data_IF_374733420122
#
_entry.id   IF_374733420122
#
_cell.length_a   1.000
_cell.length_b   1.000
_cell.length_c   1.000
_cell.angle_alpha   90.00
_cell.angle_beta   90.00
_cell.angle_gamma   90.00
#
_symmetry.space_group_name_H-M   'P 1'
#
loop_
_entity.id
_entity.type
_entity.pdbx_description
1 polymer ?
#
# COMPACT_ATOMS: atom_id res chain seq x y z
N UNK A 1 20.55 -14.94 24.04
CA UNK A 1 19.76 -15.13 22.66
C UNK A 1 18.32 -15.21 22.84
N UNK A 2 17.21 -14.48 22.85
CA UNK A 2 16.14 -14.96 23.47
C UNK A 2 15.49 -14.71 22.02
N UNK A 3 14.71 -15.75 21.62
CA UNK A 3 14.17 -16.09 20.40
C UNK A 3 13.30 -15.13 19.58
N UNK A 4 13.66 -14.72 18.28
CA UNK A 4 12.93 -13.53 17.15
C UNK A 4 11.75 -13.75 18.03
N UNK A 5 10.55 -12.89 17.56
CA UNK A 5 9.18 -12.45 18.15
C UNK A 5 8.68 -13.55 16.98
N UNK A 6 7.53 -14.54 17.93
CA UNK A 6 7.34 -15.12 16.57
C UNK A 6 6.69 -14.43 14.92
N UNK A 7 6.85 -14.86 14.34
CA UNK A 7 6.98 -14.36 12.47
C UNK A 7 5.28 -13.98 12.51
N UNK A 8 4.13 -14.44 13.28
CA UNK A 8 2.99 -13.98 13.57
C UNK A 8 2.86 -12.44 14.20
N UNK A 9 3.47 -12.47 15.53
CA UNK A 9 3.54 -11.13 16.38
C UNK A 9 4.29 -9.86 15.60
N UNK A 10 5.23 -10.28 14.23
CA UNK A 10 5.85 -9.60 13.58
C UNK A 10 4.96 -9.01 12.11
N UNK A 11 4.26 -10.15 11.75
CA UNK A 11 3.24 -9.71 10.61
C UNK A 11 2.25 -8.70 11.23
N UNK A 12 1.72 -9.20 12.62
CA UNK A 12 0.44 -7.94 13.09
C UNK A 12 0.76 -7.07 13.98
N UNK A 13 2.53 -6.59 13.97
CA UNK A 13 2.90 -5.51 14.30
C UNK A 13 3.20 -4.34 13.03
N UNK A 14 3.53 -4.74 11.95
CA UNK A 14 3.37 -4.45 10.86
C UNK A 14 2.38 -3.98 9.96
N UNK A 15 1.16 -5.16 10.24
CA UNK A 15 -0.06 -4.81 9.64
C UNK A 15 -1.09 -3.52 10.58
N UNK A 16 -0.58 -3.61 11.47
CA UNK A 16 -1.05 -2.36 12.24
C UNK A 16 -0.50 -0.63 12.08
N UNK A 17 0.70 -1.30 11.62
CA UNK A 17 1.63 0.12 10.85
C UNK A 17 1.07 0.39 9.66
N UNK A 18 0.14 -0.54 9.16
CA UNK A 18 -0.45 -0.07 7.60
C UNK A 18 0.29 -0.67 6.65
N UNK A 19 1.48 -1.67 6.88
CA UNK A 19 2.01 -1.83 5.50
C UNK A 19 1.83 -3.18 5.06
N UNK A 20 1.95 -3.34 3.82
CA UNK A 20 1.51 -4.14 2.76
C UNK A 20 1.63 -5.65 2.79
N UNK A 21 0.92 -6.42 2.66
CA UNK A 21 1.24 -7.87 2.86
C UNK A 21 2.43 -8.02 1.86
N UNK A 22 2.42 -7.78 0.94
CA UNK A 22 3.97 -8.10 -0.16
C UNK A 22 5.12 -7.06 0.35
N UNK A 23 4.84 -6.09 1.08
CA UNK A 23 6.25 -5.34 1.75
C UNK A 23 6.22 -6.30 3.04
N UNK A 24 5.58 -7.11 4.05
CA UNK A 24 5.54 -7.22 4.88
C UNK A 24 6.30 -8.77 5.22
N UNK A 25 5.86 -9.49 3.84
CA UNK A 25 7.02 -10.44 2.86
C UNK A 25 8.61 -10.96 3.19
N UNK A 26 8.68 -9.43 2.27
CA UNK A 26 10.10 -9.00 2.38
C UNK A 26 10.99 -8.44 3.21
N UNK A 27 10.12 -7.61 3.71
CA UNK A 27 10.74 -7.67 5.22
C UNK A 27 10.96 -8.80 6.31
N UNK A 28 10.26 -9.76 6.49
CA UNK A 28 10.31 -10.85 6.78
C UNK A 28 11.69 -11.89 6.79
N UNK A 29 11.84 -12.00 4.72
CA UNK A 29 12.75 -12.54 4.42
C UNK A 29 13.99 -12.20 4.56
N UNK A 30 13.99 -10.46 4.53
CA UNK A 30 15.48 -9.98 4.96
C UNK A 30 15.71 -10.16 6.06
N UNK A 31 14.65 -10.47 7.41
CA UNK A 31 15.11 -11.55 8.65
C UNK A 31 15.46 -12.95 8.88
N UNK A 32 15.51 -13.13 7.81
CA UNK A 32 15.78 -14.93 7.54
C UNK A 32 14.65 -15.59 7.82
N UNK A 33 13.60 -15.31 7.76
CA UNK A 33 12.32 -16.07 8.06
C UNK A 33 11.94 -16.82 6.77
N UNK A 34 11.95 -18.41 6.60
CA UNK A 34 11.60 -18.95 5.53
C UNK A 34 9.98 -18.88 4.95
N UNK A 35 10.18 -18.60 3.56
CA UNK A 35 8.93 -18.46 3.03
C UNK A 35 7.75 -19.10 3.47
N UNK A 36 8.18 -20.22 4.02
CA UNK A 36 6.58 -21.03 4.65
C UNK A 36 6.58 -20.54 5.86
N UNK A 37 7.19 -20.73 6.52
CA UNK A 37 7.19 -19.61 8.14
C UNK A 37 6.27 -18.34 7.78
N UNK A 38 6.42 -17.50 6.74
CA UNK A 38 5.96 -15.98 6.83
C UNK A 38 4.53 -16.34 6.25
N UNK A 39 4.41 -17.37 5.32
CA UNK A 39 3.07 -17.58 4.88
C UNK A 39 1.97 -18.19 6.11
N UNK A 40 2.44 -18.88 6.59
CA UNK A 40 1.76 -19.41 7.93
C UNK A 40 1.58 -18.50 8.93
N UNK A 41 2.80 -17.22 9.03
CA UNK A 41 2.52 -16.63 9.98
C UNK A 41 1.19 -15.31 9.89
N UNK A 42 1.36 -15.15 7.95
CA UNK A 42 0.42 -14.11 7.69
C UNK A 42 -1.14 -14.93 7.85
N UNK A 43 -1.53 -16.13 7.50
CA UNK A 43 -2.29 -16.45 7.61
C UNK A 43 -2.91 -16.60 9.08
N UNK A 44 -2.06 -16.90 9.91
CA UNK A 44 -2.32 -16.89 11.62
C UNK A 44 -2.35 -15.52 12.08
N UNK A 45 -2.35 -14.27 11.52
CA UNK A 45 -2.05 -12.94 11.96
C UNK A 45 -3.30 -12.61 11.55
N UNK A 46 -3.98 -13.24 10.04
CA UNK A 46 -5.62 -12.78 9.33
C UNK A 46 -6.25 -13.61 10.58
N UNK A 47 -6.33 -14.94 10.26
CA UNK A 47 -7.47 -15.61 11.47
C UNK A 47 -7.45 -14.90 13.12
N UNK A 48 -6.26 -14.51 13.73
CA UNK A 48 -6.06 -13.57 14.57
C UNK A 48 -6.39 -12.38 15.51
N UNK A 49 -6.39 -11.56 13.97
CA UNK A 49 -6.82 -10.64 13.82
C UNK A 49 -8.59 -10.14 13.67
N UNK A 50 -9.00 -11.43 13.68
CA UNK A 50 -10.61 -11.47 13.63
C UNK A 50 -10.92 -9.78 13.16
N UNK A 51 -10.61 -9.29 11.78
CA UNK A 51 -10.86 -8.08 11.35
C UNK A 51 -11.92 -8.61 10.23
N UNK A 52 -13.51 -8.48 10.67
CA UNK A 52 -14.23 -8.61 10.03
C UNK A 52 -14.19 -7.36 8.41
N UNK A 53 -14.20 -8.06 7.41
CA UNK A 53 -13.52 -7.39 6.25
C UNK A 53 -15.00 -5.86 5.92
N UNK A 54 -13.90 -4.83 6.16
CA UNK A 54 -14.38 -3.73 6.25
C UNK A 54 -12.95 -2.46 5.68
N UNK A 55 -12.80 -2.86 4.34
CA UNK A 55 -12.23 -2.51 3.67
C UNK A 55 -12.77 -3.46 2.07
N UNK A 56 -13.67 -2.29 1.63
CA UNK A 56 -13.12 -1.18 0.60
C UNK A 56 -12.50 -2.06 -0.60
N UNK A 57 -13.18 -2.85 -1.19
CA UNK A 57 -13.34 -2.29 -2.53
C UNK A 57 -12.60 -1.64 -3.89
N UNK A 58 -11.34 -2.47 -4.15
CA UNK A 58 -10.97 -2.51 -5.80
C UNK A 58 -9.75 -2.93 -5.58
N UNK A 59 -10.15 -4.30 -5.81
CA UNK A 59 -9.44 -5.50 -6.68
C UNK A 59 -10.11 -6.70 -6.89
N UNK A 60 -11.07 -6.86 -8.07
CA UNK A 60 -11.32 -7.74 -8.56
C UNK A 60 -9.95 -8.49 -9.64
N UNK A 61 -9.25 -9.70 -9.00
CA UNK A 61 -8.72 -10.04 -10.14
C UNK A 61 -9.63 -11.70 -10.36
N UNK A 62 -10.44 -11.56 -11.62
CA UNK A 62 -10.99 -12.35 -12.25
C UNK A 62 -10.17 -13.71 -11.95
N UNK A 63 -10.77 -14.84 -11.65
CA UNK A 63 -10.63 -15.98 -12.34
C UNK A 63 -9.41 -16.75 -12.11
N UNK A 64 -8.84 -17.25 -10.76
CA UNK A 64 -7.97 -18.09 -10.74
C UNK A 64 -8.93 -19.37 -9.81
N UNK A 65 -9.87 -20.05 -10.45
CA UNK A 65 -10.17 -21.65 -9.56
C UNK A 65 -9.42 -22.23 -9.30
N UNK A 66 -9.23 -22.31 -8.27
CA UNK A 66 -8.45 -23.11 -7.28
C UNK A 66 -9.04 -24.03 -6.11
N UNK A 67 -9.09 -25.15 -5.80
CA UNK A 67 -10.36 -26.26 -5.88
C UNK A 67 -10.63 -26.51 -4.36
N UNK A 68 -11.59 -26.49 -3.55
CA UNK A 68 -11.95 -26.66 -2.25
C UNK A 68 -11.01 -28.07 -1.52
N UNK A 69 -10.80 -28.10 -0.37
CA UNK A 69 -10.24 -28.92 0.40
C UNK A 69 -10.83 -30.38 0.27
N UNK A 70 -11.14 -31.81 0.01
CA UNK A 70 -12.36 -32.83 -0.07
C UNK A 70 -12.32 -33.43 1.42
N UNK A 71 -13.46 -33.33 1.59
CA UNK A 71 -13.92 -34.27 2.68
C UNK A 71 -13.24 -35.68 3.07
N UNK A 72 -12.89 -36.34 3.98
CA UNK A 72 -12.91 -37.77 3.48
C UNK A 72 -14.23 -38.44 3.65
N UNK A 73 -13.91 -39.18 2.75
CA UNK A 73 -15.27 -40.56 2.18
C UNK A 73 -15.80 -41.28 3.35
N UNK A 74 -17.16 -40.58 3.31
CA UNK A 74 -17.78 -41.62 4.41
C UNK A 74 -17.99 -43.42 3.66
N UNK A 75 -17.46 -44.14 4.58
CA UNK A 75 -17.36 -45.62 4.50
C UNK A 75 -18.47 -46.13 3.74
N UNK A 76 -19.31 -47.17 3.59
CA UNK A 76 -20.35 -47.75 3.01
C UNK A 76 -20.54 -48.86 3.96
N UNK A 77 -21.68 -49.20 4.28
CA UNK A 77 -22.28 -49.60 5.33
C UNK A 77 -22.16 -51.43 4.93
N UNK A 78 -21.38 -52.27 6.00
CA UNK A 78 -21.19 -53.88 6.12
C UNK A 78 -22.82 -54.33 5.71
N UNK A 79 -23.18 -54.40 4.88
CA UNK A 79 -24.47 -55.76 5.10
C UNK A 79 -24.37 -57.51 5.30
N UNK A 80 -24.43 -57.74 6.45
CA UNK A 80 -24.23 -58.75 7.17
C UNK A 80 -24.64 -59.98 5.95
N UNK A 81 -24.65 -60.98 6.41
CA UNK A 81 -24.75 -62.37 6.04
C UNK A 81 -25.96 -63.34 6.43
N UNK A 82 -26.84 -63.57 5.47
CA UNK A 82 -27.91 -64.40 5.89
C UNK A 82 -27.22 -66.16 5.50
N UNK A 83 -27.89 -66.61 7.08
CA UNK A 83 -27.20 -68.22 6.89
C UNK A 83 -28.61 -68.94 6.31
N UNK A 84 -27.84 -69.85 5.35
CA UNK A 84 -28.76 -70.79 4.84
C UNK A 84 -27.68 -72.25 4.75
N UNK A 85 -28.41 -73.40 5.84
CA UNK A 85 -27.75 -74.80 5.51
C UNK A 85 -28.24 -75.14 4.00
N UNK A 86 -27.46 -76.55 3.81
CA UNK A 86 -27.87 -76.93 2.69
C UNK A 86 -26.91 -77.88 2.00
N UNK A 87 -26.30 -79.06 2.59
CA UNK A 87 -25.99 -80.40 2.14
C UNK A 87 -25.47 -80.86 0.52
N UNK A 88 -24.06 -81.26 0.04
CA UNK A 88 -23.99 -81.59 -1.31
C UNK A 88 -22.39 -81.51 -1.09
N UNK A 89 -21.58 -83.39 -0.78
CA UNK A 89 -20.75 -83.98 -0.89
C UNK A 89 -20.33 -84.11 -2.62
N UNK A 90 -19.50 -84.13 -3.23
CA UNK A 90 -18.82 -84.66 -4.64
C UNK A 90 -17.53 -84.34 -4.54
N UNK A 91 -16.58 -85.66 -4.87
CA UNK A 91 -15.65 -85.82 -4.85
C UNK A 91 -15.24 -84.85 -6.17
N UNK A 92 -13.52 -84.21 -6.16
CA UNK A 92 -12.19 -84.48 -7.34
C UNK A 92 -12.38 -85.14 -8.50
N UNK A 93 -12.10 -84.11 -9.11
CA UNK A 93 -10.84 -84.35 -10.64
C UNK A 93 -10.40 -82.90 -10.73
N UNK A 94 -9.17 -82.66 -11.66
CA UNK A 94 -8.88 -83.29 -12.33
C UNK A 94 -8.61 -82.45 -13.27
N UNK A 95 -7.72 -81.84 -13.77
CA UNK A 95 -7.70 -81.23 -15.30
C UNK A 95 -8.36 -79.91 -15.20
N UNK A 96 -7.30 -78.87 -15.71
CA UNK A 96 -6.36 -78.64 -16.78
C UNK A 96 -5.54 -77.40 -16.45
N UNK A 97 -4.67 -77.29 -17.03
CA UNK A 97 -3.88 -75.96 -17.35
C UNK A 97 -4.59 -75.59 -18.88
N UNK A 98 -4.96 -74.75 -19.30
CA UNK A 98 -4.62 -73.89 -20.30
C UNK A 98 -3.83 -72.55 -20.06
N UNK A 99 -3.02 -72.51 -20.99
CA UNK A 99 -2.04 -71.58 -21.27
C UNK A 99 -2.59 -70.69 -22.23
N UNK A 100 -4.05 -70.23 -22.82
CA UNK A 100 -3.87 -69.22 -23.41
C UNK A 100 -5.05 -68.05 -23.09
N UNK A 101 -5.23 -68.01 -21.93
CA UNK A 101 -6.44 -66.84 -21.67
C UNK A 101 -5.78 -65.41 -20.90
N UNK A 102 -4.54 -65.65 -20.37
CA UNK A 102 -3.59 -64.54 -20.17
C UNK A 102 -3.05 -63.37 -20.71
N UNK A 103 -2.78 -63.79 -21.58
CA UNK A 103 -1.72 -62.76 -22.41
C UNK A 103 -2.55 -61.94 -22.85
N UNK A 104 -3.23 -62.65 -23.87
CA UNK A 104 -4.34 -61.35 -24.57
C UNK A 104 -5.07 -60.25 -23.99
N UNK A 105 -6.05 -60.94 -23.29
CA UNK A 105 -6.79 -60.16 -21.95
C UNK A 105 -5.80 -58.93 -21.59
N UNK A 106 -4.90 -59.09 -21.21
CA UNK A 106 -3.88 -58.34 -20.41
C UNK A 106 -3.18 -57.00 -21.32
N UNK A 107 -3.12 -57.90 -22.89
CA UNK A 107 -2.95 -57.01 -23.72
C UNK A 107 -4.01 -55.90 -24.18
N UNK A 108 -5.18 -56.15 -24.38
CA UNK A 108 -6.55 -55.25 -24.62
C UNK A 108 -6.48 -54.64 -23.16
N UNK A 109 -6.42 -55.01 -22.07
CA UNK A 109 -6.18 -53.78 -20.53
C UNK A 109 -5.14 -52.99 -20.58
N UNK A 110 -3.72 -53.24 -21.64
CA UNK A 110 -2.95 -52.27 -21.79
C UNK A 110 -2.95 -51.69 -22.25
N UNK A 111 -3.68 -51.67 -23.62
CA UNK A 111 -3.71 -51.07 -24.47
C UNK A 111 -5.14 -49.41 -24.78
N UNK A 112 -6.09 -50.61 -24.00
CA UNK A 112 -7.06 -49.28 -23.60
C UNK A 112 -6.61 -48.74 -22.61
N UNK A 113 -5.69 -48.92 -21.67
CA UNK A 113 -5.42 -48.02 -20.39
C UNK A 113 -4.05 -46.91 -21.18
N UNK A 114 -3.42 -47.65 -22.23
CA UNK A 114 -1.90 -46.54 -22.81
C UNK A 114 -3.11 -45.26 -23.53
N UNK A 115 -4.15 -46.03 -24.20
CA UNK A 115 -4.82 -44.78 -24.96
C UNK A 115 -5.62 -43.62 -24.08
N UNK A 116 -6.32 -44.40 -22.89
CA UNK A 116 -6.58 -43.10 -22.01
C UNK A 116 -5.70 -42.40 -22.22
N UNK A 117 -4.43 -42.69 -21.35
CA UNK A 117 -3.33 -41.93 -20.36
C UNK A 117 -2.64 -41.66 -21.96
N UNK A 118 -2.72 -41.44 -22.67
CA UNK A 118 -2.43 -41.07 -24.09
C UNK A 118 -3.18 -39.72 -24.72
N UNK A 119 -4.41 -40.40 -24.84
CA UNK A 119 -5.56 -39.08 -24.46
C UNK A 119 -5.41 -37.86 -23.82
N UNK A 120 -5.66 -38.38 -22.70
CA UNK A 120 -5.30 -37.58 -21.47
C UNK A 120 -4.15 -36.30 -21.62
N UNK A 121 -3.00 -37.16 -22.09
CA UNK A 121 -1.59 -36.56 -21.80
C UNK A 121 -1.54 -35.23 -22.93
N UNK A 122 -2.49 -35.43 -24.20
CA UNK A 122 -2.65 -34.89 -25.26
C UNK A 122 -3.37 -33.59 -24.13
N UNK A 123 -4.21 -33.70 -23.67
CA UNK A 123 -4.97 -33.35 -23.54
C UNK A 123 -4.63 -31.75 -22.78
N UNK A 124 -4.08 -32.57 -21.49
CA UNK A 124 -2.90 -31.44 -20.75
C UNK A 124 -1.84 -30.84 -21.34
N UNK A 125 -1.34 -31.19 -23.23
CA UNK A 125 -0.10 -30.75 -23.68
C UNK A 125 -1.01 -29.47 -24.41
N UNK A 126 -2.25 -29.56 -24.73
CA UNK A 126 -3.23 -28.54 -25.26
C UNK A 126 -3.29 -27.63 -24.77
N UNK A 127 -3.62 -27.85 -23.36
CA UNK A 127 -3.81 -26.71 -22.24
C UNK A 127 -2.81 -25.89 -22.03
N UNK A 128 -1.07 -26.45 -21.94
CA UNK A 128 -0.04 -25.98 -21.85
C UNK A 128 0.15 -24.74 -22.83
N UNK A 129 -0.17 -25.28 -23.98
CA UNK A 129 -0.01 -24.69 -25.17
C UNK A 129 -0.56 -23.33 -25.13
N UNK A 130 -1.84 -23.50 -24.96
CA UNK A 130 -2.62 -22.43 -24.36
C UNK A 130 -2.64 -21.75 -23.32
N UNK A 131 -2.33 -22.18 -22.46
CA UNK A 131 -1.91 -20.90 -21.39
C UNK A 131 -0.12 -20.64 -21.36
N UNK A 132 0.53 -21.57 -22.60
CA UNK A 132 1.79 -20.24 -22.58
C UNK A 132 1.60 -18.94 -23.98
N UNK A 133 0.67 -19.22 -25.03
CA UNK A 133 0.14 -18.40 -25.71
C UNK A 133 -0.44 -17.32 -25.20
N UNK A 134 -1.39 -17.65 -23.77
CA UNK A 134 -1.43 -16.46 -22.77
C UNK A 134 -0.72 -15.62 -22.20
N UNK A 135 0.63 -16.48 -21.77
CA UNK A 135 1.87 -15.84 -21.07
C UNK A 135 2.42 -15.01 -21.82
N UNK A 136 2.61 -15.23 -23.16
CA UNK A 136 3.33 -14.77 -24.49
C UNK A 136 2.58 -13.50 -24.87
N UNK A 137 1.18 -13.84 -24.73
CA UNK A 137 0.71 -12.31 -25.07
C UNK A 137 1.18 -11.09 -23.50
N UNK A 138 0.60 -11.67 -22.53
CA UNK A 138 0.75 -10.94 -21.17
C UNK A 138 2.14 -10.26 -20.94
N UNK A 139 3.16 -10.83 -21.69
CA UNK A 139 4.87 -10.88 -22.10
C UNK A 139 4.51 -9.25 -22.88
N UNK A 140 4.24 -9.87 -23.73
CA UNK A 140 4.07 -8.68 -25.06
C UNK A 140 3.40 -6.94 -24.67
N UNK A 141 2.54 -7.63 -24.08
CA UNK A 141 1.58 -6.25 -23.17
C UNK A 141 2.16 -5.72 -22.07
N UNK A 142 3.14 -6.30 -21.28
CA UNK A 142 3.88 -5.46 -20.31
C UNK A 142 4.71 -5.28 -20.80
N UNK A 143 5.66 -5.42 -21.60
CA UNK A 143 6.90 -4.90 -22.65
C UNK A 143 6.64 -3.63 -22.94
N UNK A 144 5.42 -3.27 -24.05
CA UNK A 144 4.36 -2.40 -24.24
C UNK A 144 4.67 -1.28 -22.68
N UNK A 145 3.77 -1.83 -22.31
CA UNK A 145 3.18 -0.84 -20.75
C UNK A 145 4.33 -0.59 -20.12
N UNK A 146 5.70 -1.28 -20.08
CA UNK A 146 6.97 -0.91 -19.68
C UNK A 146 7.46 0.23 -20.53
N UNK A 147 7.51 0.06 -21.58
CA UNK A 147 8.10 0.96 -22.83
C UNK A 147 7.33 2.38 -23.00
N UNK A 148 6.01 2.49 -22.96
CA UNK A 148 5.20 3.49 -22.69
C UNK A 148 5.09 4.07 -21.10
N UNK A 149 5.36 3.60 -19.91
CA UNK A 149 5.97 3.70 -18.76
C UNK A 149 7.46 4.60 -18.92
N UNK A 150 8.32 4.39 -19.11
CA UNK A 150 9.56 4.75 -19.86
C UNK A 150 9.56 5.88 -20.40
N UNK A 151 8.74 6.10 -21.34
CA UNK A 151 8.57 7.31 -22.28
C UNK A 151 7.45 8.22 -21.27
N UNK A 152 6.51 8.07 -20.94
CA UNK A 152 6.43 8.93 -19.55
C UNK A 152 7.35 9.77 -18.31
N UNK A 153 7.78 8.59 -17.88
CA UNK A 153 9.05 9.07 -17.11
C UNK A 153 9.77 9.85 -17.86
N UNK A 154 10.27 10.04 -18.79
CA UNK A 154 10.74 10.46 -19.24
C UNK A 154 10.51 12.08 -19.59
N UNK A 155 9.31 12.05 -20.18
CA UNK A 155 9.08 13.54 -20.33
C UNK A 155 8.34 14.02 -19.01
N UNK A 156 8.12 13.44 -18.05
CA UNK A 156 7.98 13.84 -16.79
C UNK A 156 8.86 14.62 -16.05
N UNK A 157 10.55 14.00 -16.35
CA UNK A 157 11.76 13.90 -16.29
C UNK A 157 12.28 15.42 -16.67
N UNK A 158 11.72 15.48 -18.52
CA UNK A 158 11.67 17.04 -18.83
C UNK A 158 10.95 17.98 -18.17
N UNK A 159 10.01 17.73 -18.17
CA UNK A 159 8.61 18.65 -17.37
C UNK A 159 8.78 19.39 -16.07
N UNK A 160 9.88 18.33 -15.11
CA UNK A 160 10.59 18.80 -14.10
C UNK A 160 11.68 19.69 -14.32
N UNK A 161 12.35 19.74 -15.02
CA UNK A 161 13.77 20.22 -15.04
C UNK A 161 13.43 21.80 -15.70
N UNK A 162 12.32 21.56 -16.88
CA UNK A 162 11.58 22.38 -17.47
C UNK A 162 11.11 23.33 -15.82
N UNK A 163 10.22 22.69 -15.27
CA UNK A 163 9.85 23.70 -13.82
C UNK A 163 10.79 24.04 -12.82
N UNK A 164 12.06 23.49 -12.92
CA UNK A 164 13.47 24.27 -11.92
C UNK A 164 14.03 24.84 -12.36
N UNK A 165 13.99 25.20 -13.83
CA UNK A 165 14.61 26.24 -14.35
C UNK A 165 13.79 26.98 -14.40
N UNK A 166 13.08 27.37 -14.47
CA UNK A 166 11.66 28.10 -13.89
C UNK A 166 11.76 28.77 -13.25
N UNK A 167 11.89 28.42 -11.93
CA UNK A 167 12.34 28.57 -10.62
C UNK A 167 13.01 29.03 -10.56
N UNK A 168 14.54 28.54 -11.01
CA UNK A 168 15.86 28.80 -10.96
C UNK A 168 15.68 30.94 -11.26
N UNK A 169 15.22 30.88 -12.61
CA UNK A 169 15.04 32.09 -13.20
C UNK A 169 14.10 33.57 -12.62
N UNK A 170 12.85 32.42 -12.26
CA UNK A 170 11.94 33.58 -11.27
C UNK A 170 12.71 33.60 -9.94
N UNK A 171 13.64 32.87 -8.82
CA UNK A 171 14.09 33.30 -7.89
C UNK A 171 15.35 34.27 -8.10
N UNK A 172 15.90 33.96 -9.69
CA UNK A 172 16.81 35.29 -9.59
C UNK A 172 16.69 36.41 -10.05
N UNK A 173 15.38 36.55 -11.17
CA UNK A 173 14.28 37.97 -10.71
C UNK A 173 14.03 38.18 -9.85
N UNK A 174 13.58 37.45 -9.07
CA UNK A 174 13.10 37.83 -7.38
C UNK A 174 14.67 38.76 -7.09
N UNK A 175 15.37 37.95 -6.75
CA UNK A 175 16.31 38.56 -6.22
C UNK A 175 17.38 39.85 -6.99
N UNK A 176 17.15 39.97 -8.33
CA UNK A 176 17.28 41.46 -8.65
C UNK A 176 15.93 42.45 -8.07
N UNK A 177 15.13 41.96 -8.25
CA UNK A 177 13.77 42.62 -7.43
C UNK A 177 14.17 43.02 -5.77
N UNK A 178 14.67 42.40 -5.25
CA UNK A 178 14.80 42.28 -3.75
C UNK A 178 15.90 43.32 -3.49
N UNK A 179 17.25 43.60 -4.23
CA UNK A 179 17.96 44.36 -4.84
C UNK A 179 17.93 45.59 -4.63
N UNK A 180 17.16 45.59 -5.68
CA UNK A 180 16.39 47.01 -6.21
C UNK A 180 15.50 47.87 -4.74
N UNK A 181 14.91 46.91 -4.61
CA UNK A 181 14.24 47.49 -3.53
C UNK A 181 15.06 47.79 -2.10
N UNK A 182 16.50 47.44 -2.30
CA UNK A 182 16.96 47.57 -0.82
C UNK A 182 17.88 48.58 -1.29
N UNK A 183 18.19 49.00 -2.39
CA UNK A 183 18.37 50.27 -3.29
C UNK A 183 17.64 51.39 -3.01
N UNK A 184 16.79 51.26 -3.04
CA UNK A 184 15.14 52.69 -2.70
C UNK A 184 15.47 52.29 -1.01
N UNK A 185 15.47 51.69 -0.39
CA UNK A 185 15.41 51.77 0.96
C UNK A 185 16.77 52.82 1.70
N UNK A 186 17.30 52.10 1.29
CA UNK A 186 18.88 52.63 1.10
C UNK A 186 18.76 54.34 0.94
N UNK A 187 17.85 54.47 -0.08
CA UNK A 187 18.09 55.49 -0.23
C UNK A 187 16.72 56.80 0.56
N UNK A 188 15.37 55.36 1.05
CA UNK A 188 14.77 56.47 1.69
C UNK A 188 15.23 56.42 3.39
N UNK A 189 15.05 55.92 4.29
CA UNK A 189 16.20 55.63 5.51
C UNK A 189 17.01 57.21 5.91
N UNK A 190 17.65 57.70 5.42
CA UNK A 190 17.90 59.12 5.42
C UNK A 190 17.37 59.84 5.32
N UNK A 191 16.20 60.11 4.25
CA UNK A 191 14.86 60.70 3.61
C UNK A 191 14.53 60.80 4.79
N UNK A 192 13.44 59.90 5.54
CA UNK A 192 12.77 59.63 6.52
C UNK A 192 13.51 60.12 7.92
N UNK A 193 14.81 59.45 8.15
CA UNK A 193 15.06 60.38 9.43
C UNK A 193 15.23 61.54 9.17
N UNK A 194 15.61 62.22 8.05
CA UNK A 194 16.05 63.61 7.79
C UNK A 194 14.51 64.23 8.34
N UNK A 195 13.60 63.65 8.01
CA UNK A 195 12.34 64.53 7.82
C UNK A 195 11.48 64.28 9.37
N UNK A 196 12.06 63.19 10.10
CA UNK A 196 11.80 62.77 11.14
C UNK A 196 12.23 63.86 12.63
N UNK A 197 13.78 64.38 12.35
CA UNK A 197 14.23 64.69 12.97
C UNK A 197 13.81 66.42 12.62
N UNK A 198 13.56 66.75 11.30
CA UNK A 198 12.71 68.00 11.24
C UNK A 198 11.66 67.96 11.93
N UNK A 199 10.17 67.25 12.36
CA UNK A 199 9.20 67.20 12.37
C UNK A 199 9.32 67.07 13.98
N UNK A 200 10.13 66.65 14.11
CA UNK A 200 10.71 66.53 16.38
C UNK A 200 11.10 68.05 15.92
N UNK A 201 12.16 69.07 15.64
CA UNK A 201 12.51 70.04 15.43
C UNK A 201 10.86 71.19 15.34
N UNK A 202 10.27 71.32 14.75
CA UNK A 202 8.91 71.92 14.40
C UNK A 202 7.91 71.99 15.64
N UNK A 203 7.92 70.45 16.33
CA UNK A 203 7.21 69.90 17.39
C UNK A 203 7.79 70.74 18.23
N UNK A 204 8.96 70.64 18.55
CA UNK A 204 9.63 71.40 19.95
C UNK A 204 9.64 72.62 19.99
N UNK A 205 9.95 73.39 18.53
CA UNK A 205 9.55 74.94 18.02
C UNK A 205 8.22 75.19 18.77
N UNK A 206 7.42 74.96 18.53
CA UNK A 206 6.00 74.67 18.35
C UNK A 206 5.49 75.01 19.61
N UNK A 207 5.72 73.72 20.86
CA UNK A 207 5.97 73.82 21.47
C UNK A 207 6.83 74.97 22.73
N UNK A 208 7.61 75.26 22.00
CA UNK A 208 8.48 76.04 22.96
C UNK A 208 7.75 77.68 23.37
N UNK A 209 7.49 78.04 21.68
CA UNK A 209 6.02 78.90 21.70
C UNK A 209 5.27 78.75 22.59
N UNK A 210 5.19 79.07 23.54
CA UNK A 210 4.44 78.71 25.21
C UNK A 210 4.16 80.64 24.58
N UNK A 211 2.47 80.70 24.68
CA UNK A 211 2.53 82.19 24.93
C UNK A 211 2.54 82.22 26.50
N UNK A 212 3.45 83.90 26.52
CA UNK A 212 3.44 84.10 27.85
C UNK A 212 2.37 85.27 28.17
N UNK A 213 1.53 84.38 28.80
CA UNK A 213 0.28 85.04 28.86
C UNK A 213 0.14 84.32 30.24
N UNK A 214 0.53 84.90 31.28
CA UNK A 214 -0.27 85.54 32.80
C UNK A 214 -0.70 84.15 33.39
N UNK A 215 0.17 83.81 34.44
CA UNK A 215 -0.32 83.76 35.59
C UNK A 215 -1.94 83.87 36.04
N UNK A 216 -2.68 82.71 36.43
CA UNK A 216 -3.64 82.71 37.48
C UNK A 216 -3.86 80.92 37.39
N UNK A 217 -3.29 80.44 38.22
CA UNK A 217 -4.23 79.57 39.24
C UNK A 217 -5.07 80.17 40.47
N UNK A 218 -6.25 79.78 41.09
CA UNK A 218 -6.00 77.71 41.27
C UNK A 218 -7.67 77.91 41.19
N UNK A 219 -8.30 77.07 40.71
CA UNK A 219 -9.75 76.79 41.06
C UNK A 219 -9.63 74.83 41.38
N UNK A 220 -10.13 74.39 42.04
CA UNK A 220 -9.81 73.03 42.79
C UNK A 220 -11.35 72.46 42.51
N UNK A 221 -11.41 71.23 41.98
CA UNK A 221 -11.94 69.70 42.37
C UNK A 221 -12.13 68.60 41.82
N UNK A 222 -12.44 67.85 42.92
CA UNK A 222 -12.22 66.27 41.74
C UNK A 222 -13.35 65.78 41.32
N UNK A 223 -13.32 64.88 40.47
CA UNK A 223 -14.58 64.60 40.00
C UNK A 223 -14.08 62.94 39.36
N UNK A 224 -13.93 61.79 40.36
CA UNK A 224 -13.81 60.43 39.49
C UNK A 224 -14.52 59.89 38.30
N UNK A 225 -14.12 58.83 37.32
CA UNK A 225 -14.69 57.72 37.04
C UNK A 225 -14.44 57.09 35.80
N UNK A 226 -13.95 55.98 36.09
CA UNK A 226 -14.03 54.63 35.68
C UNK A 226 -13.18 54.54 34.81
N UNK A 227 -11.90 54.02 34.92
CA UNK A 227 -11.07 52.59 33.73
C UNK A 227 -12.49 51.88 33.34
N UNK A 228 -12.29 51.01 31.92
CA UNK A 228 -12.23 49.73 31.60
C UNK A 228 -11.46 49.18 31.56
N UNK A 229 -10.83 47.97 31.82
CA UNK A 229 -9.82 46.86 32.07
C UNK A 229 -9.79 46.54 30.35
N UNK A 230 -8.51 46.19 30.00
CA UNK A 230 -8.44 45.19 28.54
C UNK A 230 -8.41 43.50 29.14
N UNK A 231 -9.74 43.02 29.01
CA UNK A 231 -9.51 41.58 29.39
C UNK A 231 -10.10 40.85 27.85
N UNK A 232 -9.64 39.91 27.25
CA UNK A 232 -9.85 39.21 26.23
C UNK A 232 -9.52 39.42 25.16
N UNK A 233 -8.77 39.26 24.21
CA UNK A 233 -9.54 38.61 22.94
C UNK A 233 -8.14 37.34 23.30
N UNK A 234 -8.30 35.91 23.56
CA UNK A 234 -7.60 34.89 23.51
C UNK A 234 -7.97 34.62 22.20
N UNK A 235 -6.79 33.61 21.28
CA UNK A 235 -7.23 32.95 20.50
C UNK A 235 -8.19 32.36 19.32
N UNK A 236 -7.54 32.85 18.08
CA UNK A 236 -7.93 32.18 16.54
C UNK A 236 -6.73 32.14 15.89
N UNK A 237 -6.86 30.86 15.68
CA UNK A 237 -5.91 30.00 14.41
C UNK A 237 -4.95 29.99 14.63
#
# INVERSE_FOLDING_TARGET
MAPPGSATDLVMQMRSQGVSPNQIIHNLQQQGFSPQDVFDAMNQADMQSGVSGQYGDDFSPQGIENPMPQSPPASPPMQGPPQSQGMGTMMGQGMSQDPGFSGTHIEELVEAVIEEKWNELVKNINKIIEWKSKVDQKLAQLEQEMNDLKSEFTDLHKAILGKISEYDQNITNVGTEIKAMEKVFQKVLPTFTENINELSRLTSEMKGIKPDTGSRQPDNSPSATRRPQPGDLAGRL
#
